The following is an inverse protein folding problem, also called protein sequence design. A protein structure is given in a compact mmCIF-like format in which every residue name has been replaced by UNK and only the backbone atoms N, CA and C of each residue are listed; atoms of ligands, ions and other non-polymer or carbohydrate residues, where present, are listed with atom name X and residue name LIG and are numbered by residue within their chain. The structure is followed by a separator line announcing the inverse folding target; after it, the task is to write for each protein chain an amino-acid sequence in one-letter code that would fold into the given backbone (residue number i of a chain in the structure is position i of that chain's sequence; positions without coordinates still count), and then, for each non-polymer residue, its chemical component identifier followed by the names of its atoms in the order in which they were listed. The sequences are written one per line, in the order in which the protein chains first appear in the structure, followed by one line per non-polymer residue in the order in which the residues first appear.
data_IF_282110878145
#
_entry.id   IF_282110878145
#
_cell.length_a   1.000
_cell.length_b   1.000
_cell.length_c   1.000
_cell.angle_alpha   90.00
_cell.angle_beta   90.00
_cell.angle_gamma   90.00
#
_symmetry.space_group_name_H-M   'P 1'
#
loop_
_entity.id
_entity.type
_entity.pdbx_description
1 polymer ?
#
# COMPACT_ATOMS: atom_id res chain seq x y z
N UNK A 1 70.44 -24.52 -39.09
CA UNK A 1 69.48 -24.18 -38.87
C UNK A 1 68.87 -24.27 -40.16
N UNK A 2 67.83 -25.17 -40.47
CA UNK A 2 67.06 -25.42 -41.67
C UNK A 2 65.59 -24.90 -41.30
N UNK A 3 65.47 -24.23 -42.20
CA UNK A 3 63.85 -23.17 -42.24
C UNK A 3 62.78 -24.12 -42.53
N UNK A 4 62.16 -23.90 -41.86
CA UNK A 4 60.55 -24.69 -41.89
C UNK A 4 59.59 -24.00 -42.95
N UNK A 5 59.67 -25.06 -43.94
CA UNK A 5 59.03 -24.20 -44.88
C UNK A 5 57.10 -24.09 -44.76
N UNK A 6 56.70 -23.18 -45.31
CA UNK A 6 55.47 -22.88 -44.89
C UNK A 6 54.66 -24.33 -44.82
N UNK A 7 53.55 -24.24 -44.04
CA UNK A 7 52.35 -25.67 -44.05
C UNK A 7 51.88 -25.98 -45.51
N UNK A 8 52.13 -26.43 -46.61
CA UNK A 8 51.62 -26.99 -47.76
C UNK A 8 50.46 -27.34 -47.29
N UNK A 9 49.45 -26.78 -48.14
CA UNK A 9 48.13 -27.24 -47.87
C UNK A 9 47.79 -28.39 -49.46
N UNK A 10 47.76 -29.70 -49.25
CA UNK A 10 47.43 -30.02 -50.87
C UNK A 10 46.26 -31.09 -50.80
N UNK A 11 44.79 -30.56 -51.45
CA UNK A 11 43.99 -31.47 -52.10
C UNK A 11 44.20 -33.12 -52.56
N UNK A 12 44.22 -33.83 -51.97
CA UNK A 12 44.11 -35.03 -52.37
C UNK A 12 42.90 -36.05 -52.31
N UNK A 13 41.89 -36.26 -53.58
CA UNK A 13 40.70 -37.07 -53.62
C UNK A 13 39.56 -36.21 -52.73
N UNK A 14 39.85 -34.81 -53.38
CA UNK A 14 38.76 -33.55 -52.30
C UNK A 14 39.00 -33.21 -51.13
N UNK A 15 39.91 -33.84 -50.26
CA UNK A 15 39.87 -33.59 -49.11
C UNK A 15 41.27 -32.64 -48.94
N UNK A 16 41.03 -31.63 -47.93
CA UNK A 16 41.99 -30.69 -47.84
C UNK A 16 43.49 -31.81 -47.00
N UNK A 17 44.41 -31.78 -47.06
CA UNK A 17 45.32 -32.30 -46.28
C UNK A 17 46.64 -31.60 -45.66
N UNK A 18 46.80 -31.52 -44.40
CA UNK A 18 48.21 -30.47 -43.85
C UNK A 18 49.15 -31.51 -43.95
N UNK A 19 50.55 -31.15 -44.74
CA UNK A 19 51.33 -31.43 -44.77
C UNK A 19 52.61 -30.88 -44.43
N UNK A 20 53.21 -32.17 -43.22
CA UNK A 20 54.54 -31.78 -42.56
C UNK A 20 55.20 -32.88 -42.84
N UNK A 21 56.54 -32.07 -43.39
CA UNK A 21 57.49 -33.19 -43.58
C UNK A 21 58.91 -33.01 -42.49
N UNK A 22 59.39 -34.01 -42.02
CA UNK A 22 60.44 -33.87 -41.08
C UNK A 22 61.75 -34.44 -41.97
N UNK A 23 62.97 -34.00 -41.84
CA UNK A 23 64.00 -34.83 -42.74
C UNK A 23 64.56 -35.16 -41.44
N UNK A 24 65.32 -36.46 -41.71
CA UNK A 24 65.82 -37.28 -41.17
C UNK A 24 67.84 -37.13 -41.42
N UNK A 25 68.51 -36.42 -41.18
CA UNK A 25 70.28 -36.00 -40.98
C UNK A 25 70.55 -37.11 -40.83
N UNK A 26 70.33 -37.90 -40.13
CA UNK A 26 71.46 -39.35 -39.99
C UNK A 26 71.07 -40.69 -40.83
N UNK A 27 69.98 -40.54 -41.96
CA UNK A 27 69.32 -41.60 -42.49
C UNK A 27 68.80 -41.34 -43.61
N UNK A 28 68.84 -39.81 -44.49
CA UNK A 28 68.28 -39.51 -45.51
C UNK A 28 66.76 -39.60 -45.92
N UNK A 29 66.12 -40.20 -45.40
CA UNK A 29 65.15 -40.40 -45.03
C UNK A 29 64.08 -39.01 -44.84
N UNK A 30 62.95 -38.45 -45.71
CA UNK A 30 61.92 -37.16 -45.44
C UNK A 30 60.61 -38.33 -45.17
N UNK A 31 60.30 -38.12 -44.09
CA UNK A 31 58.60 -38.77 -43.37
C UNK A 31 57.89 -37.63 -43.60
N UNK A 32 56.90 -37.79 -44.66
CA UNK A 32 55.79 -37.05 -45.18
C UNK A 32 54.72 -37.05 -44.04
N UNK A 33 54.37 -36.69 -43.00
CA UNK A 33 52.32 -36.82 -42.77
C UNK A 33 51.47 -36.26 -43.29
N UNK A 34 50.57 -36.77 -43.26
CA UNK A 34 49.53 -36.71 -44.20
C UNK A 34 48.18 -36.23 -42.84
N UNK A 35 47.54 -34.69 -42.49
CA UNK A 35 46.73 -34.88 -41.68
C UNK A 35 45.50 -34.35 -42.57
N UNK A 36 44.06 -35.30 -42.20
CA UNK A 36 43.08 -34.36 -43.02
C UNK A 36 42.35 -32.90 -41.91
N UNK A 37 42.95 -31.98 -42.73
CA UNK A 37 42.01 -30.60 -42.01
C UNK A 37 40.61 -30.69 -41.52
N UNK A 38 39.46 -31.35 -42.39
CA UNK A 38 38.42 -31.86 -42.43
C UNK A 38 38.57 -32.54 -40.47
N UNK A 39 39.33 -33.09 -40.11
CA UNK A 39 39.86 -33.35 -38.94
C UNK A 39 39.87 -32.78 -37.92
N UNK A 40 40.09 -31.67 -37.82
CA UNK A 40 41.37 -30.33 -37.30
C UNK A 40 39.53 -29.79 -36.84
N UNK A 41 38.80 -29.27 -38.29
CA UNK A 41 37.54 -28.58 -37.71
C UNK A 41 36.40 -29.35 -37.75
N UNK A 42 36.27 -30.22 -37.91
CA UNK A 42 35.13 -31.38 -36.82
C UNK A 42 35.22 -31.01 -35.93
N UNK A 43 36.21 -31.25 -34.86
CA UNK A 43 36.03 -31.03 -33.69
C UNK A 43 35.93 -29.77 -32.86
N UNK A 44 35.83 -28.87 -33.63
CA UNK A 44 35.98 -27.14 -33.87
C UNK A 44 34.46 -26.88 -33.98
N UNK A 45 33.71 -27.45 -34.44
CA UNK A 45 32.41 -27.06 -35.03
C UNK A 45 31.48 -27.98 -33.90
N UNK A 46 31.88 -29.31 -33.42
CA UNK A 46 31.05 -29.92 -32.07
C UNK A 46 31.03 -28.60 -30.75
N UNK A 47 32.48 -28.25 -30.84
CA UNK A 47 32.57 -27.18 -29.65
C UNK A 47 31.38 -26.07 -29.68
N UNK A 48 31.68 -25.25 -30.78
CA UNK A 48 30.85 -24.23 -30.93
C UNK A 48 29.46 -24.48 -30.48
N UNK A 49 29.19 -25.61 -31.53
CA UNK A 49 27.42 -25.92 -30.90
C UNK A 49 27.05 -26.04 -29.73
N UNK A 50 27.89 -26.76 -28.83
CA UNK A 50 27.77 -27.22 -27.41
C UNK A 50 28.00 -25.91 -26.81
N UNK A 51 28.92 -24.83 -27.03
CA UNK A 51 28.77 -23.44 -26.50
C UNK A 51 27.96 -22.91 -26.88
N UNK A 52 27.22 -22.28 -27.83
CA UNK A 52 26.06 -21.80 -28.22
C UNK A 52 24.83 -22.02 -27.59
N UNK A 53 24.07 -23.48 -27.26
CA UNK A 53 23.52 -24.06 -26.57
C UNK A 53 23.48 -23.99 -25.18
N UNK A 54 24.71 -24.02 -24.35
CA UNK A 54 25.02 -24.05 -22.99
C UNK A 54 24.84 -22.36 -22.96
N UNK A 55 25.32 -21.37 -23.58
CA UNK A 55 24.58 -20.11 -23.74
C UNK A 55 23.52 -19.39 -23.68
N UNK A 56 22.79 -20.36 -24.45
CA UNK A 56 21.35 -19.81 -24.74
C UNK A 56 20.39 -20.55 -23.66
N UNK A 57 20.72 -21.84 -23.16
CA UNK A 57 20.06 -22.27 -21.87
C UNK A 57 20.49 -21.35 -20.44
N UNK A 58 22.08 -20.84 -20.26
CA UNK A 58 21.98 -20.02 -19.10
C UNK A 58 21.53 -18.88 -19.28
N UNK A 59 21.41 -18.02 -20.43
CA UNK A 59 20.47 -16.83 -20.86
C UNK A 59 18.74 -16.95 -20.52
N UNK A 60 18.41 -17.99 -20.81
CA UNK A 60 16.85 -18.32 -20.90
C UNK A 60 16.80 -19.07 -19.25
N UNK A 61 17.24 -19.25 -18.15
CA UNK A 61 17.70 -19.74 -17.49
C UNK A 61 17.83 -18.55 -15.95
N UNK A 62 18.64 -17.72 -16.96
CA UNK A 62 18.98 -15.87 -16.23
C UNK A 62 16.94 -15.17 -16.19
N UNK A 63 16.60 -15.17 -17.49
CA UNK A 63 15.39 -14.89 -17.97
C UNK A 63 14.23 -15.32 -16.87
N UNK A 64 14.19 -16.78 -16.58
CA UNK A 64 12.69 -17.19 -16.05
C UNK A 64 12.98 -16.70 -14.45
N UNK A 65 14.25 -16.88 -13.94
CA UNK A 65 14.91 -16.68 -12.82
C UNK A 65 14.39 -15.24 -12.32
N UNK A 66 14.63 -14.24 -13.57
CA UNK A 66 14.55 -12.51 -13.48
C UNK A 66 12.94 -12.16 -13.30
N UNK A 67 12.36 -13.12 -14.43
CA UNK A 67 10.69 -13.43 -13.95
C UNK A 67 10.00 -13.76 -12.78
N UNK A 68 10.26 -14.34 -12.47
CA UNK A 68 10.04 -14.98 -11.04
C UNK A 68 10.18 -14.14 -9.95
N UNK A 69 11.22 -13.63 -9.82
CA UNK A 69 11.95 -12.32 -9.09
C UNK A 69 10.66 -11.40 -8.88
N UNK A 70 10.71 -10.73 -10.09
CA UNK A 70 9.96 -9.90 -10.27
C UNK A 70 8.67 -9.90 -9.94
N UNK A 71 7.89 -10.95 -10.08
CA UNK A 71 6.41 -11.56 -9.77
C UNK A 71 6.05 -11.82 -8.14
N UNK A 72 7.67 -12.32 -7.39
CA UNK A 72 7.27 -13.13 -6.29
C UNK A 72 7.90 -12.01 -5.52
N UNK A 73 8.89 -11.19 -5.57
CA UNK A 73 9.14 -9.72 -4.87
C UNK A 73 9.33 -8.92 -5.20
N UNK A 74 9.55 -8.17 -6.40
CA UNK A 74 9.08 -6.65 -6.83
C UNK A 74 7.54 -6.01 -6.90
N UNK A 75 6.93 -6.92 -7.76
CA UNK A 75 5.66 -6.85 -7.86
C UNK A 75 4.80 -6.22 -5.97
N UNK A 76 5.07 -7.31 -5.45
CA UNK A 76 4.35 -7.14 -4.41
C UNK A 76 4.73 -6.26 -3.00
N UNK A 77 5.87 -6.21 -2.97
CA UNK A 77 6.29 -4.36 -2.40
C UNK A 77 6.15 -3.20 -3.32
N UNK A 78 6.05 -3.61 -4.72
CA UNK A 78 5.46 -2.23 -4.99
C UNK A 78 3.64 -2.16 -5.04
N UNK A 79 3.30 -3.30 -4.64
CA UNK A 79 1.57 -2.83 -4.41
C UNK A 79 1.53 -2.79 -2.79
N UNK A 80 2.40 -3.13 -2.11
CA UNK A 80 2.21 -2.37 -0.71
C UNK A 80 2.45 -1.17 -0.39
N UNK A 81 3.57 -0.87 -1.02
CA UNK A 81 4.49 0.99 -1.19
C UNK A 81 3.08 1.62 -1.88
N UNK A 82 2.80 1.59 -2.61
CA UNK A 82 1.77 1.80 -3.44
C UNK A 82 0.60 2.34 -2.35
N UNK A 83 -0.09 1.37 -2.32
CA UNK A 83 -1.49 1.42 -1.03
C UNK A 83 -1.24 1.91 -0.32
N UNK A 84 -0.02 2.18 0.42
CA UNK A 84 0.57 2.87 1.32
C UNK A 84 0.85 4.26 1.45
N UNK A 85 0.81 4.55 0.16
CA UNK A 85 0.69 6.07 0.25
C UNK A 85 -0.83 6.44 -0.36
N UNK A 86 -1.74 5.55 -1.34
CA UNK A 86 -3.24 6.04 -1.07
C UNK A 86 -3.53 6.16 -0.02
N UNK A 87 -3.33 5.31 1.39
CA UNK A 87 -4.04 5.52 2.42
C UNK A 87 -3.83 6.87 3.19
N UNK A 88 -2.41 7.45 3.07
CA UNK A 88 -1.58 8.75 3.65
C UNK A 88 -2.43 10.02 2.91
N UNK A 89 -2.71 9.94 1.58
CA UNK A 89 -3.31 11.03 0.65
C UNK A 89 -4.56 11.08 0.76
N UNK A 90 -5.46 10.67 2.33
CA UNK A 90 -6.79 11.16 2.37
C UNK A 90 -7.61 11.46 1.60
N UNK A 91 -7.77 10.27 1.24
CA UNK A 91 -8.60 10.42 -0.36
C UNK A 91 -9.94 9.35 0.36
N UNK A 92 -10.85 10.70 0.42
CA UNK A 92 -12.23 10.36 1.95
C UNK A 92 -13.05 9.17 1.89
N UNK A 93 -12.86 8.06 0.48
CA UNK A 93 -14.15 7.84 0.20
C UNK A 93 -13.33 6.12 -0.32
N UNK A 94 -12.13 5.60 0.18
CA UNK A 94 -11.71 4.41 -0.09
C UNK A 94 -11.38 3.64 0.43
N UNK A 95 -12.07 2.80 0.74
CA UNK A 95 -11.56 1.21 1.40
C UNK A 95 -10.65 0.99 1.97
N UNK A 96 -10.17 0.71 2.80
CA UNK A 96 -8.55 0.04 3.53
C UNK A 96 -8.69 -0.72 2.25
N UNK A 97 -7.61 -1.44 1.21
CA UNK A 97 -7.57 -1.77 0.09
C UNK A 97 -7.02 -2.98 0.74
N UNK A 98 -6.88 -4.16 1.04
CA UNK A 98 -5.63 -5.34 1.17
C UNK A 98 -5.16 -5.51 0.37
N UNK A 99 -4.42 -5.65 0.43
CA UNK A 99 -3.50 -6.37 -0.35
C UNK A 99 -3.57 -8.00 -0.36
N UNK A 100 -3.65 -8.59 -1.63
CA UNK A 100 -3.37 -9.99 -1.55
C UNK A 100 -2.42 -10.80 -1.33
N UNK A 101 -2.18 -11.26 -0.24
CA UNK A 101 -1.14 -12.08 0.24
C UNK A 101 -1.28 -13.44 -0.36
N UNK A 102 0.41 -13.17 -0.95
CA UNK A 102 0.49 -14.88 -1.79
C UNK A 102 1.84 -15.26 -1.19
N UNK A 103 1.74 -16.73 -0.58
CA UNK A 103 3.02 -17.34 -0.68
C UNK A 103 3.21 -17.78 0.99
N UNK A 104 4.36 -18.04 1.63
CA UNK A 104 4.70 -17.88 2.77
C UNK A 104 5.84 -17.67 2.91
N UNK A 105 6.40 -17.14 2.64
CA UNK A 105 7.85 -16.37 2.80
C UNK A 105 7.83 -15.07 3.58
N UNK A 106 9.06 -14.22 3.82
CA UNK A 106 8.89 -12.62 4.25
C UNK A 106 8.01 -11.98 3.43
N UNK A 107 8.12 -11.83 2.85
CA UNK A 107 6.97 -10.55 1.56
C UNK A 107 5.50 -11.19 1.69
N UNK A 108 5.31 -12.33 2.19
CA UNK A 108 3.77 -12.45 2.43
C UNK A 108 3.48 -12.56 3.68
N UNK A 109 4.79 -12.77 4.70
CA UNK A 109 4.72 -11.71 6.23
C UNK A 109 4.06 -10.28 6.20
N UNK A 110 5.17 -10.16 5.43
CA UNK A 110 4.79 -8.17 4.90
C UNK A 110 3.69 -7.96 4.89
N UNK A 111 3.10 -8.90 3.59
CA UNK A 111 2.02 -8.22 3.19
C UNK A 111 0.41 -8.71 4.05
N UNK A 112 1.03 -9.63 5.15
CA UNK A 112 -0.03 -9.79 6.40
C UNK A 112 0.30 -8.55 7.31
N UNK A 113 1.31 -8.16 7.81
CA UNK A 113 1.84 -7.11 8.77
C UNK A 113 1.10 -5.83 8.34
N UNK A 114 1.12 -5.44 6.64
CA UNK A 114 0.12 -4.42 6.47
C UNK A 114 -1.10 -4.17 6.41
N UNK A 115 -1.65 -5.81 6.33
CA UNK A 115 -3.42 -5.82 6.24
C UNK A 115 -3.09 -5.47 7.93
N UNK A 116 -2.82 -5.86 8.59
CA UNK A 116 -3.16 -6.05 10.69
C UNK A 116 -2.88 -4.41 10.62
N UNK A 117 -2.24 -3.86 9.78
CA UNK A 117 -2.05 -2.36 10.29
C UNK A 117 -2.88 -1.43 9.80
N UNK A 118 -3.03 -2.10 8.90
CA UNK A 118 -4.74 -0.96 8.00
C UNK A 118 -6.00 -1.23 9.30
N UNK A 119 -6.31 -2.59 9.45
CA UNK A 119 -7.29 -3.09 10.41
C UNK A 119 -7.13 -1.91 11.91
N UNK A 120 -6.00 -1.98 12.25
CA UNK A 120 -5.87 -1.38 13.57
C UNK A 120 -5.98 0.42 13.33
N UNK A 121 -5.78 0.84 11.98
CA UNK A 121 -5.94 2.22 11.98
C UNK A 121 -7.38 2.64 11.53
N UNK A 122 -8.19 1.49 10.89
CA UNK A 122 -9.75 1.53 10.50
C UNK A 122 -10.30 1.58 11.78
N UNK A 123 -10.19 0.74 12.40
CA UNK A 123 -11.12 0.65 13.65
C UNK A 123 -10.61 1.98 14.92
N UNK A 124 -9.47 2.66 14.69
CA UNK A 124 -8.95 3.66 15.67
C UNK A 124 -9.43 4.56 15.04
N UNK A 125 -9.70 4.83 13.56
CA UNK A 125 -10.52 5.58 13.21
C UNK A 125 -11.91 6.05 13.38
N UNK A 126 -12.46 4.81 13.47
CA UNK A 126 -14.15 4.45 13.87
C UNK A 126 -14.53 4.70 15.15
N UNK A 127 -13.55 4.73 16.21
CA UNK A 127 -13.47 4.65 17.52
C UNK A 127 -13.66 6.46 17.88
N UNK A 128 -12.52 6.76 17.24
CA UNK A 128 -12.24 8.45 17.36
C UNK A 128 -13.82 9.10 16.67
N UNK A 129 -13.77 8.64 15.62
CA UNK A 129 -15.43 9.55 14.81
C UNK A 129 -16.33 8.57 16.13
N UNK A 130 -16.38 7.80 16.87
CA UNK A 130 -17.80 7.50 17.54
C UNK A 130 -17.98 7.88 18.63
N UNK A 131 -16.09 8.80 19.39
CA UNK A 131 -16.13 9.04 20.58
C UNK A 131 -16.54 10.86 20.56
N UNK A 132 -16.30 11.32 18.83
CA UNK A 132 -16.02 12.92 19.05
C UNK A 132 -17.92 12.65 18.65
N UNK A 133 -18.42 12.13 18.13
CA UNK A 133 -19.72 12.27 17.71
C UNK A 133 -20.80 12.24 19.44
N UNK A 134 -20.38 11.09 20.25
CA UNK A 134 -21.09 11.24 21.42
C UNK A 134 -20.67 12.43 22.29
N UNK A 135 -19.30 13.31 22.12
CA UNK A 135 -18.85 14.43 22.77
C UNK A 135 -19.91 15.49 22.34
N UNK A 136 -20.16 15.42 21.16
CA UNK A 136 -21.01 16.55 20.59
C UNK A 136 -22.49 16.19 21.20
N UNK A 137 -22.83 15.23 21.07
CA UNK A 137 -24.20 14.58 21.63
C UNK A 137 -24.20 15.02 23.31
N UNK A 138 -23.28 14.83 23.76
CA UNK A 138 -23.26 15.60 25.90
C UNK A 138 -23.29 17.17 25.52
N UNK A 139 -22.70 17.69 24.81
CA UNK A 139 -22.66 18.72 24.59
C UNK A 139 -23.71 19.68 24.63
N UNK A 140 -24.26 19.13 23.53
CA UNK A 140 -25.86 19.65 23.21
C UNK A 140 -26.90 18.61 24.12
N UNK A 141 -26.93 18.11 25.37
CA UNK A 141 -27.35 17.85 26.46
C UNK A 141 -26.90 18.41 27.21
N UNK A 142 -26.01 18.61 27.56
CA UNK A 142 -25.48 19.67 28.87
C UNK A 142 -26.22 21.09 28.70
N UNK A 143 -25.84 22.20 27.53
CA UNK A 143 -26.31 23.51 27.06
C UNK A 143 -27.79 23.27 27.28
N UNK A 144 -29.09 22.11 26.32
CA UNK A 144 -30.13 21.94 26.64
C UNK A 144 -30.69 22.26 27.89
N UNK A 145 -30.34 21.06 29.08
CA UNK A 145 -30.71 20.89 30.56
C UNK A 145 -29.94 21.72 31.05
N UNK A 146 -29.27 22.63 30.52
CA UNK A 146 -28.68 24.20 31.33
C UNK A 146 -29.21 25.02 31.34
N UNK A 147 -29.94 25.20 29.59
CA UNK A 147 -31.19 26.54 29.31
C UNK A 147 -32.42 26.10 29.97
N UNK A 148 -33.09 24.68 30.13
CA UNK A 148 -34.14 24.37 30.80
C UNK A 148 -34.21 24.64 32.10
N UNK A 149 -33.07 24.87 32.87
CA UNK A 149 -32.78 24.81 34.14
C UNK A 149 -32.97 26.10 34.71
N UNK A 150 -32.02 27.08 33.62
CA UNK A 150 -32.14 28.53 34.03
C UNK A 150 -33.69 29.05 33.76
N UNK A 151 -34.12 28.72 32.32
CA UNK A 151 -35.26 29.40 32.42
C UNK A 151 -36.51 28.74 33.17
N UNK A 152 -36.38 27.61 33.96
CA UNK A 152 -37.25 27.21 34.51
C UNK A 152 -37.72 28.23 35.94
N UNK A 153 -36.33 28.39 36.58
CA UNK A 153 -35.95 29.20 37.86
C UNK A 153 -36.64 30.85 37.12
N UNK A 154 -35.99 31.50 36.18
CA UNK A 154 -36.43 32.55 35.83
C UNK A 154 -38.50 32.29 35.25
N UNK A 155 -39.26 31.48 35.12
CA UNK A 155 -40.74 31.35 35.02
C UNK A 155 -40.80 30.98 36.44
N UNK A 156 -40.78 30.64 37.28
CA UNK A 156 -40.83 30.41 38.48
C UNK A 156 -41.06 30.91 39.75
N UNK A 157 -39.97 32.44 39.22
CA UNK A 157 -40.52 33.36 40.18
C UNK A 157 -41.91 34.82 39.53
N UNK A 158 -42.06 34.97 38.37
CA UNK A 158 -42.56 35.56 38.08
C UNK A 158 -44.48 34.60 38.28
N UNK A 159 -44.34 33.32 38.07
CA UNK A 159 -45.58 32.20 37.94
C UNK A 159 -45.64 32.62 39.56
N UNK A 160 -44.61 32.71 40.57
CA UNK A 160 -45.23 32.71 42.30
C UNK A 160 -45.92 33.85 42.52
N UNK A 161 -45.34 35.45 41.71
CA UNK A 161 -45.46 36.24 42.10
C UNK A 161 -47.40 36.55 41.44
N UNK A 162 -47.21 36.11 40.36
CA UNK A 162 -48.72 35.58 40.15
C UNK A 162 -49.60 34.90 40.83
N UNK A 163 -49.61 33.89 40.90
CA UNK A 163 -50.35 32.98 41.42
C UNK A 163 -50.38 33.46 43.19
N UNK A 164 -49.39 34.42 43.71
CA UNK A 164 -49.35 34.93 45.06
C UNK A 164 -50.25 36.28 45.16
N UNK A 165 -50.50 36.90 43.90
CA UNK A 165 -51.48 37.78 43.86
C UNK A 165 -53.32 37.47 43.48
N UNK A 166 -53.13 36.79 42.68
CA UNK A 166 -54.25 35.98 42.49
C UNK A 166 -54.82 35.49 43.42
N UNK A 167 -54.32 34.73 44.46
CA UNK A 167 -55.15 34.00 45.85
C UNK A 167 -55.36 35.18 46.34
N UNK A 168 -54.79 36.45 46.43
CA UNK A 168 -54.94 37.52 47.56
C UNK A 168 -55.79 38.38 47.06
N UNK A 169 -56.43 38.07 45.63
CA UNK A 169 -57.26 39.05 44.80
C UNK A 169 -58.60 37.68 45.54
N UNK A 170 -58.65 36.41 45.39
CA UNK A 170 -59.90 35.63 45.23
C UNK A 170 -59.90 35.54 47.45
N UNK A 171 -59.40 36.01 48.02
CA UNK A 171 -59.12 36.01 49.43
C UNK A 171 -59.60 37.69 50.27
N UNK A 172 -59.44 38.51 49.46
CA UNK A 172 -59.58 39.91 50.03
C UNK A 172 -60.98 40.66 49.09
N UNK A 173 -61.75 41.40 50.16
CA UNK A 173 -63.17 41.79 49.71
C UNK A 173 -63.05 43.47 49.23
N UNK A 174 -62.07 43.94 49.45
CA UNK A 174 -61.72 45.27 49.47
C UNK A 174 -61.50 45.53 47.43
N UNK A 175 -62.52 46.36 47.19
CA UNK A 175 -62.17 46.60 45.57
C UNK A 175 -61.28 47.37 45.35
N UNK A 176 -60.81 48.07 46.03
CA UNK A 176 -59.16 49.40 45.68
C UNK A 176 -57.86 48.05 45.93
N UNK A 177 -57.74 46.95 46.27
CA UNK A 177 -57.04 46.11 46.50
C UNK A 177 -57.12 45.00 45.64
N UNK A 178 -58.18 44.98 44.66
CA UNK A 178 -58.43 43.85 43.63
C UNK A 178 -57.85 44.71 42.37
N UNK A 179 -58.04 46.16 42.56
CA UNK A 179 -57.38 46.80 41.31
C UNK A 179 -56.22 46.54 41.22
N UNK A 180 -55.37 47.16 42.07
CA UNK A 180 -53.98 46.92 42.59
C UNK A 180 -53.50 46.01 42.45
N UNK A 181 -53.71 44.19 43.03
CA UNK A 181 -53.48 43.24 42.78
C UNK A 181 -53.34 42.88 41.30
N UNK A 182 -54.34 43.30 40.33
CA UNK A 182 -54.95 42.96 38.74
C UNK A 182 -53.54 43.46 38.20
N UNK A 183 -53.40 44.74 38.45
CA UNK A 183 -51.86 45.78 37.74
C UNK A 183 -50.45 45.01 37.94
N UNK A 184 -50.65 44.46 39.15
CA UNK A 184 -49.46 43.97 39.60
C UNK A 184 -49.22 42.37 38.97
N UNK A 185 -50.21 41.71 38.35
CA UNK A 185 -50.50 40.75 37.44
C UNK A 185 -50.13 40.81 36.22
N UNK A 186 -51.07 42.30 35.60
CA UNK A 186 -50.85 42.26 34.33
C UNK A 186 -48.90 42.83 34.18
N UNK A 187 -49.06 43.28 34.86
CA UNK A 187 -47.67 43.75 34.67
C UNK A 187 -46.44 43.05 34.69
N UNK A 188 -46.20 41.92 35.33
CA UNK A 188 -45.65 40.82 35.10
C UNK A 188 -45.91 39.68 33.93
N UNK A 189 -47.13 39.77 33.05
CA UNK A 189 -47.58 39.00 32.30
C UNK A 189 -46.60 39.68 31.15
N UNK A 190 -46.77 41.34 31.01
CA UNK A 190 -46.56 41.80 30.35
C UNK A 190 -44.45 41.50 30.25
N UNK A 191 -44.02 41.93 31.38
CA UNK A 191 -42.40 41.36 31.55
C UNK A 191 -41.67 40.38 30.94
N UNK A 192 -42.73 39.28 30.84
CA UNK A 192 -42.55 37.66 30.46
C UNK A 192 -42.59 37.86 28.66
N UNK A 193 -43.56 38.25 28.34
CA UNK A 193 -44.34 38.83 26.99
C UNK A 193 -43.48 39.24 25.93
N UNK A 194 -42.88 41.01 26.76
CA UNK A 194 -42.08 41.41 25.84
C UNK A 194 -40.41 41.30 25.97
#
# INVERSE_FOLDING_TARGET
MSALDPPSVITLDQVDMSVSSVHSDLSNWTIIGLIPVESLIAKTTVILRTTIVILLISFIAVGIVGWFYNRTVVKPIQEITQRFQETQQETANHTPEHVVVRGNDEIAELGRWFNAFMDALESRKQAEAQRLQLAIEREKMHILTHFITEASHEFRTPLSIISSNAYLIRKTTDSDKHEQQTLKIDEQVKNITT
#
